data_IF_490970418060
#
_entry.id   IF_490970418060
#
_cell.length_a   1.000
_cell.length_b   1.000
_cell.length_c   1.000
_cell.angle_alpha   90.00
_cell.angle_beta   90.00
_cell.angle_gamma   90.00
#
_symmetry.space_group_name_H-M   'P 1'
#
loop_
_entity.id
_entity.type
_entity.pdbx_description
1 polymer ?
#
# COMPACT_ATOMS: atom_id res chain seq x y z
N UNK A 1 -33.65 25.71 -4.54
CA UNK A 1 -33.07 26.10 -3.55
C UNK A 1 -33.42 27.13 -2.25
N UNK A 2 -33.77 26.15 -1.01
CA UNK A 2 -34.15 26.83 -0.05
C UNK A 2 -33.00 27.41 0.55
N UNK A 3 -33.17 28.95 0.61
CA UNK A 3 -32.41 30.44 1.43
C UNK A 3 -32.25 29.40 3.07
N UNK A 4 -30.90 28.77 3.21
CA UNK A 4 -30.67 29.21 4.99
C UNK A 4 -31.41 30.63 5.67
N UNK A 5 -31.48 30.12 6.51
CA UNK A 5 -31.86 31.65 7.93
C UNK A 5 -30.67 31.65 8.24
N UNK A 6 -30.96 32.93 8.33
CA UNK A 6 -29.39 33.98 9.18
C UNK A 6 -28.92 33.49 10.35
N UNK A 7 -29.72 32.63 11.17
CA UNK A 7 -29.06 31.93 12.44
C UNK A 7 -28.48 30.76 11.95
N UNK A 8 -28.72 29.74 11.03
CA UNK A 8 -28.21 28.94 10.66
C UNK A 8 -26.71 29.41 9.81
N UNK A 9 -26.68 30.06 9.07
CA UNK A 9 -25.32 30.35 8.69
C UNK A 9 -24.60 31.22 9.58
N UNK A 10 -24.78 31.81 10.90
CA UNK A 10 -23.97 32.30 12.00
C UNK A 10 -23.52 30.94 12.39
N UNK A 11 -24.35 29.76 12.82
CA UNK A 11 -23.97 28.44 13.07
C UNK A 11 -22.65 27.81 12.48
N UNK A 12 -22.97 28.03 11.16
CA UNK A 12 -21.93 27.17 10.05
C UNK A 12 -20.83 28.14 10.66
N UNK A 13 -20.69 29.14 10.29
CA UNK A 13 -19.68 30.12 10.66
C UNK A 13 -18.88 30.20 11.99
N UNK A 14 -19.55 30.12 13.10
CA UNK A 14 -19.01 29.56 14.64
C UNK A 14 -18.49 28.31 14.51
N UNK A 15 -18.95 27.27 14.19
CA UNK A 15 -18.49 26.04 13.52
C UNK A 15 -17.29 25.97 12.61
N UNK A 16 -17.45 26.61 11.52
CA UNK A 16 -15.62 26.27 10.76
C UNK A 16 -14.88 27.64 11.39
N UNK A 17 -15.10 28.16 12.21
CA UNK A 17 -14.29 29.27 13.25
C UNK A 17 -13.63 28.13 14.21
N UNK A 18 -14.29 27.37 14.99
CA UNK A 18 -14.06 26.68 15.87
C UNK A 18 -13.42 25.39 15.60
N UNK A 19 -13.89 24.44 13.99
CA UNK A 19 -12.89 23.51 13.96
C UNK A 19 -12.22 23.19 12.99
N UNK A 20 -11.91 24.58 12.15
CA UNK A 20 -11.06 24.53 11.07
C UNK A 20 -11.31 23.55 10.04
N UNK A 21 -13.49 23.60 10.16
CA UNK A 21 -14.06 22.46 9.12
C UNK A 21 -14.65 23.26 7.82
N UNK A 22 -14.54 22.73 6.78
CA UNK A 22 -15.14 23.32 5.61
C UNK A 22 -16.73 23.92 5.89
N UNK A 23 -17.09 24.33 4.68
CA UNK A 23 -18.79 24.88 4.62
C UNK A 23 -19.56 23.95 4.78
N UNK A 24 -19.17 22.37 3.97
CA UNK A 24 -19.90 21.40 3.58
C UNK A 24 -20.04 20.49 5.14
N UNK A 25 -18.90 20.64 5.40
CA UNK A 25 -18.75 19.94 6.50
C UNK A 25 -19.75 19.95 8.12
N UNK A 26 -19.48 21.68 8.56
CA UNK A 26 -20.13 22.72 9.15
C UNK A 26 -21.60 22.15 8.84
N UNK A 27 -22.45 22.48 7.75
CA UNK A 27 -23.72 22.14 7.50
C UNK A 27 -23.79 20.97 7.84
N UNK A 28 -23.25 19.45 7.49
CA UNK A 28 -23.02 18.18 7.50
C UNK A 28 -23.31 17.69 9.15
N UNK A 29 -22.18 18.09 9.84
CA UNK A 29 -22.78 18.09 11.22
C UNK A 29 -23.50 18.73 11.97
N UNK A 30 -24.14 19.91 11.67
CA UNK A 30 -25.15 20.58 12.59
C UNK A 30 -26.48 20.11 11.68
N UNK A 31 -26.61 19.72 10.37
CA UNK A 31 -28.07 19.26 9.95
C UNK A 31 -28.20 17.79 10.88
N UNK A 32 -26.80 16.91 10.84
CA UNK A 32 -27.04 15.36 11.66
C UNK A 32 -27.08 15.73 13.21
N UNK A 33 -27.16 17.23 14.23
CA UNK A 33 -27.04 17.83 15.42
C UNK A 33 -28.12 18.52 15.59
N UNK A 34 -28.98 18.34 14.39
CA UNK A 34 -31.04 19.45 14.84
C UNK A 34 -30.08 20.71 14.76
N UNK A 35 -29.07 21.23 14.27
CA UNK A 35 -28.39 22.60 14.26
C UNK A 35 -28.28 23.03 15.85
N UNK A 36 -27.60 21.97 16.60
CA UNK A 36 -27.29 22.39 17.51
C UNK A 36 -25.96 22.44 17.80
N UNK A 37 -25.12 23.58 17.95
CA UNK A 37 -23.82 23.79 17.59
C UNK A 37 -22.59 23.35 18.43
N UNK A 38 -22.89 22.80 19.90
CA UNK A 38 -22.24 22.14 21.22
C UNK A 38 -22.50 20.70 20.78
N UNK A 39 -23.70 19.83 20.42
CA UNK A 39 -23.69 19.05 19.76
C UNK A 39 -22.80 18.42 18.36
N UNK A 40 -22.78 18.99 17.46
CA UNK A 40 -22.17 19.23 16.63
C UNK A 40 -20.99 19.20 16.40
N UNK A 41 -20.12 19.48 17.41
CA UNK A 41 -19.01 19.67 17.80
C UNK A 41 -18.64 18.37 18.48
N UNK A 42 -19.14 18.40 19.53
CA UNK A 42 -19.43 17.02 20.08
C UNK A 42 -18.94 15.84 19.58
N UNK A 43 -20.27 15.87 18.71
CA UNK A 43 -19.88 14.63 17.56
C UNK A 43 -18.51 14.37 16.20
N UNK A 44 -18.16 15.89 16.45
CA UNK A 44 -17.16 16.36 15.25
C UNK A 44 -15.83 15.80 15.92
N UNK A 45 -15.77 16.05 17.33
CA UNK A 45 -14.22 15.71 18.43
C UNK A 45 -14.34 14.44 18.67
N UNK A 46 -15.44 13.27 18.81
CA UNK A 46 -15.66 12.13 19.72
C UNK A 46 -15.80 11.08 18.54
N UNK A 47 -15.88 11.55 16.77
CA UNK A 47 -15.69 10.58 16.10
C UNK A 47 -14.40 11.00 15.01
N UNK A 48 -13.33 10.27 15.20
CA UNK A 48 -12.08 10.12 14.12
C UNK A 48 -11.94 10.19 12.96
N UNK A 49 -13.33 9.59 12.49
CA UNK A 49 -13.97 9.48 10.84
C UNK A 49 -13.97 10.74 10.80
N UNK A 50 -14.65 11.95 11.02
CA UNK A 50 -15.01 13.39 10.99
C UNK A 50 -13.66 14.36 10.83
N UNK A 51 -12.55 13.55 11.15
CA UNK A 51 -11.54 14.46 11.10
C UNK A 51 -10.44 14.25 9.51
N UNK A 52 -11.22 13.18 9.03
CA UNK A 52 -10.36 13.49 7.40
C UNK A 52 -11.10 14.18 6.42
N UNK A 53 -11.07 15.77 6.58
CA UNK A 53 -11.31 16.99 5.83
C UNK A 53 -10.02 17.38 5.30
N UNK A 54 -9.68 16.58 3.95
CA UNK A 54 -8.53 17.24 2.87
C UNK A 54 -9.94 18.72 2.33
N UNK A 55 -8.84 19.50 1.80
CA UNK A 55 -8.59 20.88 1.46
C UNK A 55 -8.53 20.42 0.32
N UNK A 56 -9.66 20.51 -1.18
CA UNK A 56 -9.64 20.05 -2.07
C UNK A 56 -8.77 21.31 -3.09
N UNK A 57 -8.52 22.42 -2.32
CA UNK A 57 -7.58 23.25 -3.38
C UNK A 57 -5.81 23.08 -3.09
N UNK A 58 -5.59 22.79 -1.39
CA UNK A 58 -4.72 21.72 -1.44
C UNK A 58 -4.09 20.56 -1.86
N UNK A 59 -4.93 19.63 -1.87
CA UNK A 59 -5.00 18.43 -2.83
C UNK A 59 -4.56 19.06 -4.09
N UNK A 60 -5.10 20.05 -4.90
CA UNK A 60 -4.89 20.59 -6.40
C UNK A 60 -3.46 21.19 -6.89
N UNK A 61 -3.34 21.93 -5.61
CA UNK A 61 -1.83 22.49 -5.08
C UNK A 61 -0.62 21.56 -5.08
N UNK A 62 -0.93 20.35 -4.31
CA UNK A 62 -0.08 19.28 -4.36
C UNK A 62 0.21 18.64 -5.68
N UNK A 63 -1.39 18.48 -6.28
CA UNK A 63 -1.07 17.52 -7.62
C UNK A 63 -0.37 18.11 -8.31
N UNK A 64 -0.48 19.73 -8.47
CA UNK A 64 -0.06 20.59 -10.02
C UNK A 64 1.50 20.64 -9.04
N UNK A 65 2.08 20.64 -8.22
CA UNK A 65 3.56 20.48 -7.61
C UNK A 65 4.29 19.33 -8.35
N UNK A 66 3.22 18.44 -8.59
CA UNK A 66 4.30 17.16 -8.83
C UNK A 66 3.75 16.48 -10.58
N UNK A 67 2.55 17.60 -10.68
CA UNK A 67 2.32 16.51 -12.23
C UNK A 67 3.14 17.13 -12.99
N UNK A 68 3.13 15.63 -13.96
CA UNK A 68 4.37 16.30 -15.38
C UNK A 68 3.77 17.44 -16.23
N UNK A 69 4.61 18.53 -16.86
CA UNK A 69 4.38 19.28 -17.53
C UNK A 69 3.48 19.10 -19.01
N UNK A 70 3.70 18.15 -19.41
CA UNK A 70 2.89 17.42 -20.57
C UNK A 70 1.84 16.58 -21.02
N UNK A 71 1.38 15.99 -19.08
CA UNK A 71 0.34 15.23 -19.14
C UNK A 71 -0.13 15.08 -17.94
N UNK A 72 -1.75 15.08 -18.00
CA UNK A 72 -2.48 15.02 -16.54
C UNK A 72 -1.84 13.81 -15.94
N UNK A 73 -0.96 13.58 -15.62
CA UNK A 73 -0.16 12.75 -14.61
C UNK A 73 0.86 12.73 -13.70
N UNK A 74 0.76 12.44 -12.58
CA UNK A 74 2.47 12.48 -11.73
C UNK A 74 3.54 11.46 -12.41
N UNK A 75 4.18 11.68 -13.23
CA UNK A 75 5.32 10.25 -13.43
C UNK A 75 6.58 10.50 -12.56
N UNK A 76 7.54 9.28 -13.11
CA UNK A 76 8.93 9.00 -12.23
C UNK A 76 9.41 10.33 -11.39
N UNK A 77 9.44 11.33 -12.66
CA UNK A 77 10.34 12.52 -11.90
C UNK A 77 9.13 13.15 -10.60
N UNK A 78 8.28 13.41 -11.05
CA UNK A 78 7.27 14.02 -10.28
C UNK A 78 7.22 13.22 -8.89
N UNK A 79 7.20 11.81 -8.90
CA UNK A 79 7.18 10.72 -7.87
C UNK A 79 9.00 11.17 -6.80
N UNK A 80 9.30 11.29 -7.91
CA UNK A 80 10.99 11.29 -6.83
C UNK A 80 11.06 12.92 -6.35
N UNK A 81 10.54 13.89 -7.24
CA UNK A 81 10.30 15.09 -6.14
C UNK A 81 9.23 14.58 -4.80
N UNK A 82 8.17 14.54 -5.24
CA UNK A 82 7.33 13.81 -4.01
C UNK A 82 8.35 13.00 -2.96
N UNK A 83 8.73 11.86 -3.23
CA UNK A 83 9.89 11.28 -2.26
C UNK A 83 11.14 12.24 -1.79
N UNK A 84 11.54 13.21 -2.25
CA UNK A 84 12.78 14.15 -1.47
C UNK A 84 11.97 14.91 -0.98
N UNK A 85 10.76 15.51 -1.19
CA UNK A 85 9.55 16.49 -0.15
C UNK A 85 9.45 16.19 0.87
N UNK A 86 9.00 14.30 0.83
CA UNK A 86 8.64 13.43 1.94
C UNK A 86 9.97 13.11 2.88
N UNK A 87 10.97 12.89 2.53
CA UNK A 87 12.81 12.62 2.73
C UNK A 87 12.13 10.55 3.00
N UNK A 88 11.76 10.23 2.09
CA UNK A 88 11.89 9.02 1.85
C UNK A 88 12.94 8.61 0.31
N UNK A 89 13.19 7.02 0.69
CA UNK A 89 13.57 6.77 -0.55
C UNK A 89 12.95 6.03 -1.77
N UNK A 90 12.73 6.57 -2.93
CA UNK A 90 11.64 6.10 -3.37
C UNK A 90 12.10 4.59 -3.90
N UNK A 91 12.88 4.08 -3.77
CA UNK A 91 12.70 2.44 -3.38
C UNK A 91 12.19 1.63 -2.30
N UNK A 92 12.04 2.62 -1.02
CA UNK A 92 11.56 2.52 -0.12
C UNK A 92 9.89 1.67 -0.09
N UNK A 93 10.21 0.45 0.88
CA UNK A 93 8.25 -0.07 0.93
C UNK A 93 7.71 0.76 0.98
N UNK A 94 7.64 1.73 1.79
CA UNK A 94 6.65 2.95 2.07
C UNK A 94 5.98 3.41 0.72
N UNK A 95 6.48 3.16 -0.06
CA UNK A 95 6.20 4.26 -1.55
C UNK A 95 5.09 2.87 -1.95
N UNK A 96 5.30 1.49 -1.68
CA UNK A 96 4.40 0.39 -1.88
C UNK A 96 3.03 0.61 -1.59
N UNK A 97 3.09 1.22 0.30
CA UNK A 97 1.98 1.31 1.16
C UNK A 97 1.78 2.19 0.58
N UNK A 98 2.16 3.70 0.31
CA UNK A 98 1.46 4.82 -0.32
C UNK A 98 0.36 4.55 -1.45
N UNK A 99 1.09 3.92 -2.69
CA UNK A 99 0.43 3.37 -4.11
C UNK A 99 -0.41 2.59 -3.63
N UNK A 100 -0.53 1.65 -2.14
CA UNK A 100 -1.93 0.83 -2.01
C UNK A 100 -2.91 1.86 -1.52
N UNK A 101 -2.40 2.82 -0.77
CA UNK A 101 -3.60 3.43 -0.44
C UNK A 101 -4.16 4.68 -1.42
N UNK A 102 -3.80 4.69 -2.34
CA UNK A 102 -3.86 5.54 -3.59
C UNK A 102 -4.22 4.73 -4.74
N UNK A 103 -4.72 3.28 -4.63
CA UNK A 103 -5.27 2.36 -5.56
C UNK A 103 -4.06 2.62 -7.28
N UNK A 104 -2.86 2.72 -6.90
CA UNK A 104 -2.44 3.01 -8.14
C UNK A 104 -2.47 1.92 -8.85
N UNK A 105 -2.88 1.91 -10.12
CA UNK A 105 -2.81 1.20 -11.29
C UNK A 105 -1.15 0.33 -11.78
N UNK A 106 -0.40 1.32 -11.98
CA UNK A 106 0.80 1.13 -11.97
C UNK A 106 2.05 2.06 -11.51
N UNK A 107 3.32 1.10 -11.17
CA UNK A 107 4.53 1.39 -10.65
C UNK A 107 5.07 3.02 -11.49
N UNK A 108 5.43 4.09 -10.59
CA UNK A 108 6.08 4.89 -10.99
C UNK A 108 5.15 5.89 -12.03
N UNK A 109 3.75 5.49 -11.99
CA UNK A 109 2.88 6.76 -12.21
C UNK A 109 1.81 6.84 -11.33
N UNK A 110 1.10 8.24 -10.97
CA UNK A 110 -0.22 8.79 -10.28
C UNK A 110 -1.02 8.93 -11.34
N UNK A 111 -2.42 8.93 -11.60
CA UNK A 111 -3.56 10.05 -12.49
C UNK A 111 -3.92 10.72 -11.24
N UNK A 112 -4.45 11.68 -12.25
CA UNK A 112 -5.32 13.15 -11.06
C UNK A 112 -6.03 12.31 -9.85
N UNK A 113 -6.80 11.09 -10.38
CA UNK A 113 -7.69 10.74 -9.68
C UNK A 113 -7.61 9.58 -8.54
N UNK A 114 -6.22 9.01 -9.06
CA UNK A 114 -5.23 8.08 -7.54
C UNK A 114 -4.89 9.11 -6.58
N UNK A 115 -3.92 9.79 -7.29
CA UNK A 115 -3.37 10.80 -6.36
C UNK A 115 -4.23 11.40 -5.47
N UNK A 116 -5.25 12.86 -5.82
CA UNK A 116 -6.04 13.35 -4.58
C UNK A 116 -7.00 11.98 -4.25
N UNK A 117 -7.71 11.22 -5.14
CA UNK A 117 -8.81 10.40 -4.36
C UNK A 117 -7.84 9.35 -3.06
N UNK A 118 -6.93 9.28 -3.04
CA UNK A 118 -5.69 8.48 -2.15
C UNK A 118 -5.57 9.14 -0.78
N UNK A 119 -5.33 10.28 -1.47
CA UNK A 119 -4.69 11.68 -0.60
C UNK A 119 -6.17 11.76 0.42
N UNK A 120 -7.11 11.78 0.13
CA UNK A 120 -8.61 12.37 0.50
C UNK A 120 -9.16 11.29 1.55
N UNK A 121 -8.86 10.21 1.05
CA UNK A 121 -9.21 8.64 1.49
C UNK A 121 -8.49 8.74 2.95
N UNK A 122 -7.38 9.22 2.98
CA UNK A 122 -6.21 9.17 3.97
C UNK A 122 -6.09 10.80 4.95
N UNK A 123 -6.56 11.71 4.58
CA UNK A 123 -6.70 12.69 5.45
C UNK A 123 -5.81 13.52 5.41
N UNK A 124 -5.51 13.20 4.17
CA UNK A 124 -3.78 13.96 3.88
C UNK A 124 -4.02 14.97 2.79
N UNK A 125 -3.39 16.28 3.14
CA UNK A 125 -3.73 17.64 2.09
C UNK A 125 -2.76 19.02 2.03
N UNK A 126 -1.34 18.03 2.67
CA UNK A 126 -0.21 18.55 2.73
C UNK A 126 0.87 18.15 3.31
N UNK A 127 1.97 18.11 2.75
CA UNK A 127 3.16 17.29 3.49
C UNK A 127 3.71 17.42 4.65
N UNK A 128 3.12 17.74 5.50
CA UNK A 128 3.00 17.74 6.81
C UNK A 128 2.45 16.82 7.44
N UNK A 129 1.07 16.77 6.73
CA UNK A 129 0.16 15.39 7.03
C UNK A 129 0.45 14.37 6.48
N UNK A 130 1.24 13.90 5.32
CA UNK A 130 1.93 13.12 4.39
C UNK A 130 2.70 12.42 5.61
N UNK A 131 4.12 13.28 6.02
CA UNK A 131 4.78 13.15 6.70
C UNK A 131 4.29 12.23 8.04
N UNK A 132 3.72 12.54 8.65
CA UNK A 132 3.08 12.23 9.92
C UNK A 132 2.22 11.04 9.59
N UNK A 133 1.66 10.87 8.48
CA UNK A 133 0.95 9.72 8.01
C UNK A 133 1.77 8.67 7.50
N UNK A 134 3.10 8.64 7.37
CA UNK A 134 3.98 7.75 6.65
C UNK A 134 4.59 6.73 8.07
N UNK A 135 4.69 7.03 9.15
CA UNK A 135 4.85 6.26 10.32
C UNK A 135 4.23 5.41 10.47
N UNK A 136 2.45 5.52 10.12
CA UNK A 136 1.31 4.91 10.58
C UNK A 136 1.19 4.14 9.10
N UNK A 137 1.47 4.46 8.14
CA UNK A 137 1.33 3.68 6.76
C UNK A 137 2.66 2.59 6.90
N UNK A 138 3.55 2.23 7.31
CA UNK A 138 5.06 1.37 7.83
C UNK A 138 3.90 0.63 8.96
N UNK A 139 3.38 0.84 9.69
CA UNK A 139 2.86 0.06 10.99
C UNK A 139 1.60 -0.73 10.29
N UNK A 140 1.16 -0.47 9.52
CA UNK A 140 0.20 -1.45 8.82
C UNK A 140 0.63 -2.40 7.80
N UNK A 141 2.40 -2.73 7.62
CA UNK A 141 3.08 -4.01 7.07
C UNK A 141 2.98 -5.28 7.98
N UNK A 142 2.84 -4.64 10.06
CA UNK A 142 2.79 -5.24 10.85
C UNK A 142 1.55 -6.12 10.57
N UNK A 143 0.82 -5.95 10.40
CA UNK A 143 -0.76 -6.55 10.54
C UNK A 143 -1.05 -7.31 9.32
N UNK A 144 -1.07 -8.65 9.80
CA UNK A 144 -1.09 -9.41 8.80
C UNK A 144 -1.67 -9.56 7.84
N UNK A 145 -3.44 -9.05 7.25
CA UNK A 145 -4.28 -9.03 6.72
C UNK A 145 -4.21 -7.92 5.75
N UNK A 146 -3.26 -6.72 6.17
CA UNK A 146 -3.06 -5.76 4.88
C UNK A 146 -2.01 -6.09 4.30
N UNK A 147 -0.95 -6.90 4.86
CA UNK A 147 0.20 -7.21 4.61
C UNK A 147 -0.21 -8.09 3.39
N UNK A 148 -1.01 -9.06 3.48
CA UNK A 148 -1.23 -9.72 2.40
C UNK A 148 -1.96 -9.09 1.55
N UNK A 149 -2.76 -7.93 1.70
CA UNK A 149 -3.50 -7.35 0.83
C UNK A 149 -2.13 -6.35 -0.16
N UNK A 150 -0.91 -5.94 0.51
CA UNK A 150 -0.23 -5.35 -0.41
C UNK A 150 0.65 -6.04 -0.58
N UNK A 151 0.53 -7.20 -0.66
CA UNK A 151 1.78 -8.30 -0.82
C UNK A 151 0.77 -8.33 -2.37
N UNK A 152 -0.11 -8.86 -2.43
CA UNK A 152 -1.21 -9.09 -3.76
C UNK A 152 -1.39 -8.07 -4.85
N UNK A 153 -1.62 -6.76 -3.72
CA UNK A 153 -1.17 -5.56 -4.42
C UNK A 153 -0.33 -4.69 -5.38
N UNK A 154 0.86 -5.85 -5.06
CA UNK A 154 2.46 -5.17 -5.56
C UNK A 154 2.28 -5.91 -7.08
N UNK A 155 1.64 -7.15 -7.20
CA UNK A 155 2.04 -7.76 -8.36
C UNK A 155 0.80 -7.45 -9.55
N UNK A 156 -0.07 -6.49 -8.84
CA UNK A 156 -0.70 -5.99 -10.24
C UNK A 156 -0.12 -4.45 -10.48
N UNK A 157 0.37 -4.18 -9.89
CA UNK A 157 1.25 -2.88 -9.45
C UNK A 157 2.29 -2.70 -10.35
N UNK A 158 3.19 -3.79 -9.84
CA UNK A 158 4.77 -3.36 -10.92
C UNK A 158 4.90 -4.72 -11.95
N UNK A 159 3.93 -5.03 -12.42
CA UNK A 159 3.45 -5.57 -13.91
C UNK A 159 3.11 -4.32 -14.41
N UNK A 160 3.88 -4.72 -15.96
CA UNK A 160 3.79 -3.70 -16.83
C UNK A 160 2.29 -3.89 -17.63
N UNK A 161 1.59 -2.88 -18.18
CA UNK A 161 0.25 -2.57 -18.82
C UNK A 161 -0.09 -3.21 -19.79
N UNK A 162 -0.81 -4.40 -19.81
CA UNK A 162 -1.26 -5.54 -21.17
C UNK A 162 -0.77 -7.17 -20.73
N UNK A 163 0.52 -6.60 -20.02
CA UNK A 163 1.18 -8.15 -19.19
C UNK A 163 0.30 -9.10 -18.65
N UNK A 164 0.34 -10.08 -18.45
CA UNK A 164 0.02 -11.60 -17.61
C UNK A 164 0.38 -11.94 -16.12
N UNK A 165 2.08 -11.72 -16.50
CA UNK A 165 3.23 -11.88 -15.79
C UNK A 165 4.08 -10.83 -15.42
N UNK A 166 4.74 -10.66 -14.31
CA UNK A 166 5.48 -9.98 -13.58
C UNK A 166 7.22 -10.26 -14.11
N UNK A 167 7.77 -9.14 -14.77
CA UNK A 167 9.06 -9.44 -15.26
C UNK A 167 9.66 -9.90 -14.39
N UNK A 168 11.06 -10.79 -14.18
CA UNK A 168 11.90 -11.95 -13.02
C UNK A 168 12.42 -10.80 -12.25
N UNK A 169 13.13 -9.71 -12.42
CA UNK A 169 14.16 -8.64 -12.27
C UNK A 169 13.24 -7.86 -11.23
N UNK A 170 12.11 -7.52 -11.73
CA UNK A 170 10.98 -6.94 -10.85
C UNK A 170 10.28 -7.43 -9.95
N UNK A 171 9.88 -8.93 -9.69
CA UNK A 171 9.70 -9.84 -9.35
C UNK A 171 10.47 -9.90 -7.99
N UNK A 172 12.01 -10.35 -8.30
CA UNK A 172 13.02 -10.15 -7.36
C UNK A 172 12.87 -9.22 -5.96
N UNK A 173 12.98 -8.02 -7.11
CA UNK A 173 13.69 -6.87 -6.09
C UNK A 173 12.22 -6.32 -4.86
N UNK A 174 11.09 -6.56 -5.79
CA UNK A 174 9.54 -6.63 -4.90
C UNK A 174 9.49 -7.58 -3.86
N UNK A 175 10.28 -8.88 -4.32
CA UNK A 175 10.59 -10.07 -3.13
C UNK A 175 11.51 -9.31 -1.61
N UNK A 176 12.31 -9.11 -2.44
CA UNK A 176 13.62 -8.47 -1.69
C UNK A 176 12.96 -7.27 -0.48
N UNK A 177 12.34 -6.16 -0.67
CA UNK A 177 11.57 -5.34 -0.47
C UNK A 177 10.90 -5.95 0.70
N UNK A 178 9.44 -6.60 0.07
CA UNK A 178 8.28 -7.05 1.24
C UNK A 178 9.04 -7.84 2.10
N UNK A 179 9.83 -9.11 1.68
CA UNK A 179 10.42 -9.90 2.98
C UNK A 179 11.61 -9.31 3.45
N UNK A 180 11.75 -8.60 3.48
CA UNK A 180 12.92 -7.63 4.08
C UNK A 180 11.97 -7.36 5.90
N UNK A 181 11.10 -6.80 4.88
CA UNK A 181 9.82 -6.16 6.60
C UNK A 181 9.02 -7.26 7.35
N UNK A 182 8.71 -8.57 6.47
CA UNK A 182 8.64 -9.97 7.09
C UNK A 182 9.62 -10.83 7.32
N UNK A 183 11.10 -10.43 7.25
CA UNK A 183 12.20 -11.94 7.97
C UNK A 183 12.19 -12.85 7.36
N UNK A 184 11.29 -12.86 5.84
CA UNK A 184 11.58 -14.64 5.51
C UNK A 184 12.81 -15.06 5.05
N UNK A 185 13.05 -15.85 5.62
CA UNK A 185 14.72 -16.45 6.08
C UNK A 185 15.79 -16.99 4.25
N UNK A 186 14.25 -17.51 3.51
CA UNK A 186 14.61 -18.35 2.14
C UNK A 186 14.25 -17.23 1.26
N UNK A 187 14.74 -15.81 1.49
CA UNK A 187 13.78 -15.00 0.66
C UNK A 187 15.31 -15.25 -0.92
N UNK A 188 16.83 -14.28 0.01
CA UNK A 188 18.12 -14.61 -0.79
C UNK A 188 17.96 -15.89 -1.70
N UNK A 189 17.80 -17.38 -1.25
CA UNK A 189 18.03 -18.40 -1.79
C UNK A 189 16.84 -18.48 -2.80
N UNK A 190 15.71 -18.15 -3.08
CA UNK A 190 14.76 -18.15 -3.49
C UNK A 190 14.96 -17.03 -4.55
N UNK A 191 15.67 -16.19 -4.72
CA UNK A 191 15.85 -15.02 -5.78
C UNK A 191 17.06 -15.55 -6.56
N UNK A 192 17.86 -16.19 -6.00
CA UNK A 192 19.40 -16.79 -6.41
C UNK A 192 19.14 -17.75 -7.25
N UNK A 193 17.95 -19.24 -6.64
CA UNK A 193 17.03 -20.41 -7.50
C UNK A 193 16.63 -19.43 -9.14
N UNK A 194 15.73 -18.69 -8.86
CA UNK A 194 14.63 -17.88 -9.55
C UNK A 194 16.20 -17.52 -10.73
N UNK A 195 17.50 -17.08 -10.81
CA UNK A 195 18.36 -16.46 -11.62
C UNK A 195 19.07 -17.90 -11.97
N UNK A 196 19.07 -18.22 -11.51
CA UNK A 196 19.64 -19.81 -12.16
C UNK A 196 19.18 -20.45 -12.70
N UNK A 197 17.64 -20.89 -12.21
CA UNK A 197 17.44 -21.91 -12.95
C UNK A 197 15.95 -21.70 -13.64
N UNK A 198 15.08 -20.57 -13.64
CA UNK A 198 13.87 -20.47 -13.67
C UNK A 198 13.98 -19.61 -15.51
N UNK A 199 15.06 -18.06 -14.47
CA UNK A 199 15.00 -17.10 -16.23
C UNK A 199 13.68 -16.68 -16.78
N UNK A 200 12.54 -16.26 -16.04
CA UNK A 200 11.63 -16.37 -17.06
C UNK A 200 10.60 -15.35 -15.85
N UNK A 201 9.52 -14.50 -16.62
CA UNK A 201 8.40 -13.76 -15.96
C UNK A 201 8.06 -14.62 -15.02
N UNK A 202 7.00 -14.25 -13.83
CA UNK A 202 6.24 -14.61 -12.53
C UNK A 202 5.07 -14.89 -12.90
N UNK A 203 4.09 -15.83 -12.47
CA UNK A 203 2.69 -15.74 -12.64
C UNK A 203 1.79 -15.20 -11.59
N UNK A 204 0.91 -14.86 -11.65
CA UNK A 204 0.28 -14.35 -10.41
C UNK A 204 0.40 -15.25 -9.62
N UNK A 205 -0.29 -16.68 -9.63
CA UNK A 205 -0.12 -17.84 -8.78
C UNK A 205 0.34 -18.13 -8.52
N UNK A 206 2.18 -18.35 -8.76
CA UNK A 206 3.32 -18.78 -8.22
C UNK A 206 3.27 -17.20 -7.49
N UNK A 207 3.32 -16.16 -7.84
CA UNK A 207 3.37 -14.97 -6.58
C UNK A 207 2.67 -14.90 -5.38
N UNK A 208 1.40 -15.08 -5.97
CA UNK A 208 0.09 -15.81 -4.43
C UNK A 208 1.12 -16.58 -3.57
N UNK A 209 1.35 -17.60 -4.05
CA UNK A 209 1.55 -18.99 -3.64
C UNK A 209 2.81 -19.43 -2.86
N UNK A 210 3.29 -18.13 -2.85
CA UNK A 210 4.99 -18.38 -2.02
C UNK A 210 4.55 -17.36 -0.82
N UNK A 211 3.91 -16.04 -0.89
CA UNK A 211 3.61 -15.69 0.23
C UNK A 211 2.90 -16.84 0.86
N UNK A 212 1.84 -17.49 0.85
CA UNK A 212 1.78 -18.95 1.59
C UNK A 212 2.42 -20.06 1.75
N UNK A 213 3.22 -20.40 0.65
CA UNK A 213 4.43 -21.07 1.25
C UNK A 213 5.40 -20.41 2.78
N UNK A 214 5.79 -19.13 2.12
CA UNK A 214 6.66 -18.52 3.75
C UNK A 214 6.16 -18.59 4.79
N UNK A 215 4.81 -18.44 5.06
CA UNK A 215 3.55 -18.32 6.45
C UNK A 215 3.65 -19.56 6.49
N UNK A 216 3.23 -21.17 5.61
CA UNK A 216 3.37 -21.89 6.53
C UNK A 216 3.99 -22.98 6.43
N UNK A 217 5.20 -23.21 5.45
CA UNK A 217 6.28 -23.94 5.85
C UNK A 217 7.13 -23.20 6.47
N UNK A 218 7.91 -24.64 7.54
CA UNK A 218 8.63 -24.56 8.13
C UNK A 218 10.15 -23.73 7.83
N UNK A 219 10.82 -23.31 7.82
CA UNK A 219 12.59 -23.04 6.97
C UNK A 219 13.27 -24.27 6.86
N UNK A 220 13.33 -25.00 7.97
CA UNK A 220 13.56 -25.88 7.69
C UNK A 220 13.06 -27.41 7.36
N UNK A 221 12.13 -26.79 6.34
CA UNK A 221 10.75 -27.61 4.96
C UNK A 221 10.40 -28.94 5.80
N UNK A 222 10.54 -29.17 7.09
CA UNK A 222 9.80 -30.27 7.95
C UNK A 222 8.83 -30.59 7.71
N UNK A 223 7.93 -29.69 7.34
CA UNK A 223 6.41 -29.70 7.17
C UNK A 223 5.79 -29.83 5.77
N UNK A 224 6.92 -29.59 4.69
CA UNK A 224 6.23 -29.53 3.47
C UNK A 224 6.29 -30.71 2.81
N UNK A 225 5.00 -31.11 1.77
CA UNK A 225 4.53 -31.88 1.00
C UNK A 225 5.05 -31.62 -0.10
N UNK A 226 5.91 -32.72 -0.77
CA UNK A 226 5.73 -32.72 -2.50
C UNK A 226 4.75 -33.18 -3.67
N UNK A 227 3.83 -33.53 -2.45
CA UNK A 227 2.41 -34.21 -3.44
C UNK A 227 1.46 -33.18 -3.21
N UNK A 228 1.50 -31.74 -2.30
CA UNK A 228 0.73 -31.16 -2.19
C UNK A 228 0.24 -30.00 -3.40
N UNK A 229 -0.32 -29.21 -3.72
CA UNK A 229 -0.85 -28.75 -5.01
C UNK A 229 -0.45 -26.73 -4.95
N UNK A 230 1.45 -27.19 -4.86
CA UNK A 230 2.29 -26.12 -4.97
C UNK A 230 2.16 -25.70 -6.41
N UNK A 231 2.55 -24.59 -6.55
CA UNK A 231 3.34 -24.52 -8.12
C UNK A 231 4.85 -24.94 -8.31
N UNK A 232 4.76 -25.75 -9.46
CA UNK A 232 6.07 -26.46 -9.88
C UNK A 232 7.04 -25.78 -9.66
N UNK A 233 7.23 -24.62 -9.48
CA UNK A 233 8.37 -23.51 -9.31
C UNK A 233 8.71 -23.31 -8.02
N UNK A 234 7.69 -23.93 -7.18
CA UNK A 234 7.81 -23.66 -5.51
C UNK A 234 8.46 -25.17 -5.03
N UNK A 235 8.33 -26.08 -5.77
CA UNK A 235 8.84 -27.48 -5.83
C UNK A 235 10.30 -27.45 -6.21
N UNK A 236 10.48 -27.19 -7.23
CA UNK A 236 11.64 -26.92 -7.80
C UNK A 236 12.36 -26.33 -6.95
N UNK A 237 12.29 -25.17 -5.86
CA UNK A 237 12.77 -24.60 -5.07
C UNK A 237 13.48 -25.21 -4.16
N UNK A 238 12.84 -25.82 -3.49
CA UNK A 238 12.33 -27.00 -2.60
C UNK A 238 13.49 -28.20 -3.17
N UNK A 239 13.71 -28.55 -4.29
CA UNK A 239 14.40 -29.09 -4.95
C UNK A 239 16.32 -28.92 -5.25
N UNK A 240 15.87 -27.66 -5.33
CA UNK A 240 17.31 -27.21 -5.32
C UNK A 240 18.07 -26.46 -3.76
N UNK A 241 17.15 -26.02 -2.95
CA UNK A 241 17.82 -26.06 -1.67
C UNK A 241 18.55 -27.92 -1.41
N UNK A 242 17.86 -28.25 -1.58
CA UNK A 242 18.34 -29.90 -0.96
C UNK A 242 19.98 -30.19 -1.91
N UNK A 243 19.41 -30.35 -3.15
CA UNK A 243 21.10 -30.18 -4.18
C UNK A 243 22.07 -29.58 -3.70
N UNK A 244 21.61 -28.26 -3.15
CA UNK A 244 23.08 -27.45 -2.95
C UNK A 244 23.64 -27.39 -1.40
N UNK A 245 22.72 -28.44 -0.74
CA UNK A 245 22.65 -28.73 0.50
C UNK A 245 22.65 -27.61 1.81
N UNK A 246 21.97 -26.42 0.98
CA UNK A 246 21.30 -25.39 1.85
C UNK A 246 20.46 -25.90 3.58
N UNK A 247 19.60 -26.85 2.95
CA UNK A 247 18.51 -27.46 3.84
C UNK A 247 18.81 -28.85 3.84
N UNK A 248 19.02 -29.50 5.09
CA UNK A 248 19.31 -31.05 5.10
C UNK A 248 18.15 -31.49 5.15
N UNK A 249 18.06 -32.56 3.95
CA UNK A 249 17.45 -33.60 3.52
C UNK A 249 16.52 -34.71 4.72
N UNK A 250 15.52 -34.64 5.32
CA UNK A 250 15.67 -35.53 6.56
C UNK A 250 15.22 -37.07 6.86
N UNK A 251 16.45 -37.87 6.58
CA UNK A 251 16.81 -38.84 5.94
C UNK A 251 16.11 -39.71 6.87
N UNK A 252 15.14 -40.02 7.19
CA UNK A 252 13.62 -40.72 8.15
C UNK A 252 13.11 -41.73 7.54
N UNK A 253 13.38 -41.98 6.34
CA UNK A 253 12.73 -43.13 5.84
C UNK A 253 13.89 -44.00 5.87
N UNK A 254 14.69 -43.99 6.23
CA UNK A 254 15.69 -45.85 6.59
C UNK A 254 15.81 -46.51 7.74
N UNK A 255 14.79 -45.86 8.61
CA UNK A 255 14.97 -47.19 9.85
C UNK A 255 13.23 -47.54 10.21
N UNK A 256 13.25 -48.89 9.97
CA UNK A 256 12.17 -49.92 9.70
C UNK A 256 11.21 -50.12 9.12
#
# INVERSE_FOLDING_TARGET
>A
MHKLGRGHRDKIQQFITITGASEKVALQALKASDWHLEGALDVFYSQPQIRSFTDTRHLEELYNRYKDPYSDMILADGITLLCNDLQVDPQDIVMLVVSWHMKAATMCEFSKQEFIGGLQAVGIDSLEKFRERITFMRSELKDEHKFREIYNFAFGWAKEKGQKSLALDTAIGMWQLLFAEKHWPLVDHWCQFLQARHNKAISRDTWSQLLEFARTIDPALSNYDAEGAWPYLIDEFVEYLYENGIIQKDDYSQKQ
#
